data_IF_618604955666
#
_entry.id   IF_618604955666
#
_cell.length_a   1.000
_cell.length_b   1.000
_cell.length_c   1.000
_cell.angle_alpha   90.00
_cell.angle_beta   90.00
_cell.angle_gamma   90.00
#
_symmetry.space_group_name_H-M   'P 1'
#
loop_
_entity.id
_entity.type
_entity.pdbx_description
1 polymer ?
#
# COMPACT_ATOMS: atom_id res chain seq x y z
N UNK A 1 -15.97 -3.41 2.05
CA UNK A 1 -15.63 -1.59 2.77
C UNK A 1 -16.21 -1.08 1.75
N UNK A 2 -17.52 -0.09 2.45
CA UNK A 2 -18.53 0.58 1.71
C UNK A 2 -17.50 1.78 0.69
N UNK A 3 -16.60 2.32 1.05
CA UNK A 3 -15.65 3.61 0.62
C UNK A 3 -14.89 2.91 -0.81
N UNK A 4 -14.92 1.45 -1.22
CA UNK A 4 -14.18 0.82 -2.46
C UNK A 4 -15.19 1.25 -3.43
N UNK A 5 -16.63 1.73 -3.03
CA UNK A 5 -17.62 2.08 -4.70
C UNK A 5 -16.96 3.03 -4.82
N UNK A 6 -16.41 4.25 -4.37
CA UNK A 6 -16.11 5.37 -4.61
C UNK A 6 -15.52 5.68 -5.34
N UNK A 7 -14.59 4.47 -6.19
CA UNK A 7 -13.27 4.28 -7.52
C UNK A 7 -14.53 4.54 -8.21
N UNK A 8 -14.13 5.79 -9.32
CA UNK A 8 -14.26 5.92 -10.67
C UNK A 8 -13.08 5.75 -11.61
N UNK A 9 -13.54 5.07 -12.81
CA UNK A 9 -12.75 5.51 -13.76
C UNK A 9 -13.23 6.45 -14.42
N UNK A 10 -11.86 7.54 -15.10
CA UNK A 10 -12.06 8.27 -15.51
C UNK A 10 -11.29 8.29 -17.00
N UNK A 11 -11.25 9.54 -17.59
CA UNK A 11 -10.79 9.43 -19.08
C UNK A 11 -8.91 9.58 -19.23
N UNK A 12 -8.86 8.31 -19.06
CA UNK A 12 -7.02 8.02 -19.27
C UNK A 12 -6.42 9.37 -19.91
N UNK A 13 -5.03 9.64 -19.58
CA UNK A 13 -4.07 10.34 -19.86
C UNK A 13 -3.08 9.21 -21.22
N UNK A 14 -2.23 10.07 -21.80
CA UNK A 14 -1.08 9.40 -22.71
C UNK A 14 -0.09 10.17 -22.30
N UNK A 15 0.98 9.06 -22.29
CA UNK A 15 2.51 9.41 -22.17
C UNK A 15 3.13 10.14 -23.46
N UNK A 16 3.86 11.00 -23.22
CA UNK A 16 4.64 11.79 -24.65
C UNK A 16 4.83 10.35 -26.13
N UNK A 17 4.82 9.54 -25.04
CA UNK A 17 5.21 7.80 -26.18
C UNK A 17 3.72 7.33 -26.74
N UNK A 18 2.88 7.94 -26.37
CA UNK A 18 1.89 7.03 -26.22
C UNK A 18 0.99 6.11 -26.10
N UNK A 19 1.49 5.85 -24.30
CA UNK A 19 1.55 4.85 -23.61
C UNK A 19 0.43 5.40 -22.40
N UNK A 20 -0.97 4.67 -22.24
CA UNK A 20 -1.56 5.05 -21.33
C UNK A 20 -1.59 5.19 -20.38
N UNK A 21 -2.28 5.70 -19.39
CA UNK A 21 -1.93 6.26 -17.84
C UNK A 21 -3.52 6.18 -18.14
N UNK A 22 -4.00 5.55 -16.70
CA UNK A 22 -5.14 5.16 -16.24
C UNK A 22 -5.48 5.84 -15.27
N UNK A 23 -6.64 6.81 -15.14
CA UNK A 23 -6.89 8.16 -14.11
C UNK A 23 -7.74 6.78 -13.30
N UNK A 24 -8.06 7.36 -12.07
CA UNK A 24 -9.16 6.91 -10.94
C UNK A 24 -9.25 8.11 -10.17
N UNK A 25 -10.68 8.19 -10.04
CA UNK A 25 -11.45 8.99 -9.14
C UNK A 25 -11.53 8.36 -8.00
N UNK A 26 -11.35 8.59 -6.85
CA UNK A 26 -11.92 8.34 -5.73
C UNK A 26 -12.44 8.87 -4.69
N UNK A 27 -13.98 8.90 -4.56
CA UNK A 27 -14.85 10.02 -4.14
C UNK A 27 -15.42 9.23 -2.98
N UNK A 28 -14.96 9.88 -1.82
CA UNK A 28 -15.46 9.55 -0.33
C UNK A 28 -17.13 9.82 0.29
N UNK A 29 -17.76 8.95 0.65
CA UNK A 29 -19.17 9.29 1.17
C UNK A 29 -18.79 10.28 2.55
N UNK A 30 -19.34 11.45 2.66
CA UNK A 30 -19.34 11.96 4.09
C UNK A 30 -19.99 11.21 5.15
N UNK A 31 -20.69 9.83 5.16
CA UNK A 31 -21.18 9.17 5.78
C UNK A 31 -20.53 8.87 6.90
N UNK A 32 -20.90 8.83 8.31
CA UNK A 32 -20.34 8.59 9.20
C UNK A 32 -20.07 7.42 9.58
N UNK A 33 -20.93 6.69 9.02
CA UNK A 33 -20.74 4.91 8.98
C UNK A 33 -19.92 4.43 8.20
N UNK A 34 -19.55 4.92 6.79
CA UNK A 34 -18.58 4.76 6.21
C UNK A 34 -17.14 5.05 6.45
N UNK A 35 -17.15 6.34 7.25
CA UNK A 35 -15.94 6.66 7.19
C UNK A 35 -15.25 5.85 8.82
N UNK A 36 -16.34 5.67 9.22
CA UNK A 36 -15.86 4.98 10.83
C UNK A 36 -15.20 3.49 10.40
N UNK A 37 -16.14 3.01 9.51
CA UNK A 37 -15.75 1.53 8.66
C UNK A 37 -13.93 1.44 8.20
N UNK A 38 -13.96 2.46 7.20
CA UNK A 38 -12.78 3.11 6.52
C UNK A 38 -11.52 3.62 7.69
N UNK A 39 -11.94 4.30 8.78
CA UNK A 39 -10.94 4.71 9.86
C UNK A 39 -10.74 3.28 10.82
N UNK A 40 -11.53 2.40 10.74
CA UNK A 40 -10.89 0.97 11.31
C UNK A 40 -10.01 0.36 10.84
N UNK A 41 -10.83 0.41 9.02
CA UNK A 41 -9.56 -0.38 8.10
C UNK A 41 -8.25 0.03 8.44
N UNK A 42 -8.07 1.41 8.17
CA UNK A 42 -6.94 2.07 7.88
C UNK A 42 -6.28 1.96 9.54
N UNK A 43 -6.33 1.47 10.77
CA UNK A 43 -6.56 1.51 11.90
C UNK A 43 -5.73 -0.08 12.05
N UNK A 44 -6.43 -0.96 11.61
CA UNK A 44 -5.90 -2.50 11.40
C UNK A 44 -4.27 -2.58 10.70
N UNK A 45 -4.47 -1.90 9.46
CA UNK A 45 -3.01 -2.00 8.47
C UNK A 45 -1.58 -1.30 9.85
N UNK A 46 -1.73 -0.93 10.33
CA UNK A 46 -0.88 -1.01 11.74
C UNK A 46 -0.82 -1.64 12.66
N UNK A 47 -2.08 -2.02 13.43
CA UNK A 47 -2.30 -3.17 14.83
C UNK A 47 -3.98 -3.27 14.57
N UNK A 48 -3.71 -4.67 14.70
CA UNK A 48 -4.91 -5.26 15.19
C UNK A 48 -5.33 -5.13 16.57
N UNK A 49 -6.54 -5.30 16.65
CA UNK A 49 -7.39 -4.67 17.98
C UNK A 49 -6.88 -5.66 19.06
N UNK A 50 -6.99 -6.86 19.19
CA UNK A 50 -6.67 -7.82 19.61
C UNK A 50 -4.79 -7.85 20.12
N UNK A 51 -4.08 -7.75 18.74
CA UNK A 51 -2.36 -7.29 19.70
C UNK A 51 -2.06 -5.80 20.35
N UNK A 52 -3.66 -5.19 19.75
CA UNK A 52 -3.20 -3.59 20.94
C UNK A 52 -2.87 -3.13 22.18
N UNK A 53 -4.15 -4.63 22.62
CA UNK A 53 -3.78 -4.58 24.05
C UNK A 53 -2.99 -4.88 25.03
N UNK A 54 -2.50 -5.70 24.61
CA UNK A 54 -0.96 -6.46 24.91
C UNK A 54 0.16 -5.79 24.75
N UNK A 55 0.34 -4.95 23.81
CA UNK A 55 1.43 -3.73 23.35
C UNK A 55 1.23 -3.24 24.21
N UNK A 56 -0.20 -2.76 24.45
CA UNK A 56 0.18 -1.47 25.55
C UNK A 56 -0.06 -1.38 26.88
N UNK A 57 -0.27 -2.77 27.15
CA UNK A 57 -0.13 -3.50 28.28
C UNK A 57 1.48 -2.66 29.26
N UNK A 58 1.28 -2.06 30.37
CA UNK A 58 2.10 -1.22 31.68
C UNK A 58 2.56 -0.62 31.20
N UNK A 59 2.06 0.22 30.09
CA UNK A 59 2.19 1.79 29.54
C UNK A 59 1.00 3.11 30.33
N UNK A 60 -0.07 1.97 31.08
CA UNK A 60 -1.33 2.78 31.69
C UNK A 60 -2.07 3.84 30.95
N UNK A 61 -2.04 3.89 29.45
CA UNK A 61 -2.76 4.85 28.98
C UNK A 61 -3.63 4.31 27.62
N UNK A 62 -4.57 4.74 27.56
CA UNK A 62 -5.69 4.58 26.33
C UNK A 62 -5.51 3.96 25.23
N UNK A 63 -6.33 3.00 24.73
CA UNK A 63 -5.88 2.33 23.20
C UNK A 63 -5.60 3.43 22.09
N UNK A 64 -6.60 4.82 22.63
CA UNK A 64 -6.46 5.58 21.70
C UNK A 64 -4.89 6.97 21.70
N UNK A 65 -4.41 6.81 22.71
CA UNK A 65 -3.24 7.29 23.24
C UNK A 65 -1.88 6.58 22.90
N UNK A 66 -2.21 5.28 22.87
CA UNK A 66 -0.94 4.41 22.48
C UNK A 66 -1.30 4.58 21.06
N UNK A 67 -2.35 4.40 19.77
CA UNK A 67 -2.24 4.24 18.51
C UNK A 67 -1.81 5.76 18.47
N UNK A 68 -1.83 7.11 18.62
CA UNK A 68 -1.69 8.14 18.65
C UNK A 68 -0.19 8.55 18.83
N UNK A 69 0.43 8.04 20.05
CA UNK A 69 1.55 8.49 20.57
C UNK A 69 2.96 7.61 20.10
N UNK A 70 2.35 6.29 19.96
CA UNK A 70 3.26 4.99 19.41
C UNK A 70 3.36 4.31 18.50
N UNK A 71 1.94 4.34 17.60
CA UNK A 71 2.09 3.58 16.13
C UNK A 71 1.71 4.41 15.48
N UNK A 72 0.88 5.70 15.31
CA UNK A 72 0.65 6.50 13.81
C UNK A 72 1.58 7.40 14.24
N UNK A 73 1.75 7.87 12.42
CA UNK A 73 3.10 8.75 12.23
C UNK A 73 2.68 10.28 13.51
N UNK A 74 4.02 10.65 13.90
CA UNK A 74 3.66 11.81 14.71
C UNK A 74 3.31 13.31 13.99
N UNK A 75 2.61 14.15 14.80
CA UNK A 75 2.72 15.82 14.30
C UNK A 75 4.18 16.40 13.88
N UNK A 76 5.26 15.82 14.31
CA UNK A 76 6.48 17.02 14.21
C UNK A 76 6.90 16.02 13.39
N UNK A 77 7.74 16.97 12.04
CA UNK A 77 8.40 16.20 11.45
C UNK A 77 9.24 14.94 11.62
N UNK A 78 9.55 13.82 10.78
CA UNK A 78 8.82 13.98 9.17
C UNK A 78 7.48 13.06 8.99
N UNK A 79 6.67 12.91 10.48
CA UNK A 79 5.44 12.33 10.42
C UNK A 79 4.49 12.60 9.55
N UNK A 80 4.23 13.80 9.76
CA UNK A 80 3.17 14.13 8.55
C UNK A 80 3.58 13.89 6.84
N UNK A 81 4.48 13.29 6.40
CA UNK A 81 5.08 13.11 5.54
C UNK A 81 4.33 11.93 5.28
N UNK A 82 5.37 10.98 6.40
CA UNK A 82 4.63 9.52 6.42
C UNK A 82 3.57 9.73 6.42
N UNK A 83 3.28 9.55 6.90
CA UNK A 83 1.53 9.46 7.58
C UNK A 83 1.07 9.80 6.18
N UNK A 84 0.99 10.85 4.91
CA UNK A 84 0.30 10.85 3.82
C UNK A 84 0.76 9.87 2.34
N UNK A 85 2.29 9.48 3.04
CA UNK A 85 3.31 8.24 2.09
C UNK A 85 1.78 6.60 2.83
N UNK A 86 2.23 6.24 4.31
CA UNK A 86 1.73 5.38 4.46
C UNK A 86 -0.10 5.59 4.15
N UNK A 87 -0.73 6.52 3.92
CA UNK A 87 -2.40 6.81 2.88
C UNK A 87 -2.09 6.25 2.24
N UNK A 88 -1.49 7.14 0.53
CA UNK A 88 -1.27 6.92 -0.52
C UNK A 88 -1.02 4.93 -0.71
N UNK A 89 -0.03 4.73 -0.08
CA UNK A 89 0.17 3.12 0.18
C UNK A 89 -1.07 2.19 -0.10
N UNK A 90 -1.85 2.55 1.37
CA UNK A 90 -2.85 1.57 1.71
C UNK A 90 -4.08 1.94 0.51
N UNK A 91 -4.07 3.22 0.42
CA UNK A 91 -4.99 3.40 -0.95
C UNK A 91 -4.92 2.36 -2.06
N UNK A 92 -3.62 2.93 -2.78
CA UNK A 92 -3.77 1.81 -3.86
C UNK A 92 -3.30 0.02 -3.40
N UNK A 93 -3.03 -0.07 -2.41
CA UNK A 93 -2.84 -1.48 -1.90
C UNK A 93 -4.53 -1.92 -1.92
N UNK A 94 -5.50 -1.32 -1.71
CA UNK A 94 -7.33 -1.54 -1.33
C UNK A 94 -7.41 -1.77 -2.90
N UNK A 95 -7.30 -0.91 -3.75
CA UNK A 95 -7.55 -0.54 -5.39
C UNK A 95 -6.84 -1.97 -5.87
N UNK A 96 -5.97 -2.65 -5.80
CA UNK A 96 -5.11 -3.78 -6.13
C UNK A 96 -5.84 -4.91 -5.29
N UNK A 97 -5.76 -4.83 -3.98
CA UNK A 97 -6.85 -5.91 -3.26
C UNK A 97 -8.40 -6.05 -3.86
N UNK A 98 -9.10 -5.15 -3.53
CA UNK A 98 -10.39 -5.15 -4.14
C UNK A 98 -11.14 -4.91 -5.02
N UNK A 99 -10.72 -4.00 -5.65
CA UNK A 99 -10.95 -3.86 -7.46
C UNK A 99 -9.91 -4.59 -8.40
N UNK A 100 -8.88 -4.57 -8.11
CA UNK A 100 -7.84 -5.81 -9.31
C UNK A 100 -8.29 -7.23 -8.91
N UNK A 101 -8.29 -7.70 -8.01
CA UNK A 101 -8.63 -8.90 -7.17
C UNK A 101 -7.60 -9.72 -6.95
N UNK A 102 -6.38 -9.18 -6.60
CA UNK A 102 -5.09 -9.84 -6.23
C UNK A 102 -5.34 -9.87 -4.77
N UNK A 103 -4.17 -10.81 -3.95
CA UNK A 103 -3.96 -11.10 -2.92
C UNK A 103 -2.88 -10.30 -2.18
N UNK A 104 -3.05 -9.60 -1.38
CA UNK A 104 -2.22 -8.16 -1.14
C UNK A 104 -1.69 -8.40 0.77
N UNK A 105 -0.40 -8.93 1.08
CA UNK A 105 -0.38 -9.58 2.57
C UNK A 105 -0.04 -7.94 3.19
N UNK A 106 -1.17 -7.91 4.07
CA UNK A 106 -1.32 -6.33 4.84
C UNK A 106 -0.04 -6.36 5.84
N UNK A 107 1.20 -6.57 5.94
CA UNK A 107 2.51 -6.39 6.97
C UNK A 107 2.70 -5.28 7.07
N UNK A 108 3.00 -4.56 5.66
CA UNK A 108 4.37 -3.16 5.59
C UNK A 108 4.13 -2.18 7.39
N UNK A 109 3.15 -2.22 7.50
CA UNK A 109 2.98 -0.96 8.49
C UNK A 109 2.94 -1.59 9.89
N UNK A 110 3.08 -3.35 10.35
CA UNK A 110 3.09 -3.31 11.37
C UNK A 110 4.07 -3.59 11.94
N UNK A 111 5.03 -4.07 10.90
CA UNK A 111 6.78 -3.91 11.29
C UNK A 111 7.39 -2.55 11.57
N UNK A 112 6.78 -1.51 11.40
CA UNK A 112 7.27 -0.25 12.18
C UNK A 112 8.15 -0.45 12.92
N UNK A 113 9.21 -0.15 12.96
CA UNK A 113 10.25 0.07 14.21
C UNK A 113 10.58 1.36 14.59
N UNK A 114 10.43 2.11 13.96
CA UNK A 114 9.98 3.99 14.16
C UNK A 114 8.34 4.20 12.92
N UNK A 115 7.56 5.08 14.29
CA UNK A 115 6.52 5.09 13.41
C UNK A 115 6.74 6.47 12.46
N UNK A 116 7.59 6.84 12.49
CA UNK A 116 7.51 8.16 11.41
C UNK A 116 8.80 7.78 10.38
N UNK A 117 9.13 6.91 10.18
CA UNK A 117 9.97 6.35 8.92
C UNK A 117 8.61 5.07 8.16
N UNK A 118 9.42 5.58 6.43
CA UNK A 118 8.15 4.36 6.15
C UNK A 118 9.36 3.13 6.12
N UNK A 119 8.52 2.60 5.40
CA UNK A 119 9.20 0.51 5.74
C UNK A 119 9.68 0.25 4.41
N UNK A 120 11.20 -0.50 4.59
CA UNK A 120 11.52 -0.50 3.49
C UNK A 120 11.26 -1.44 2.64
N UNK A 121 11.87 -1.92 0.94
CA UNK A 121 11.14 -2.93 0.30
C UNK A 121 9.86 -1.59 -0.53
N UNK A 122 8.94 -2.47 -1.30
CA UNK A 122 8.44 -2.32 -2.80
C UNK A 122 6.81 -1.81 -1.67
N UNK A 123 6.29 -0.71 -2.19
CA UNK A 123 5.06 0.38 -1.46
C UNK A 123 4.24 -1.06 -1.45
N UNK A 124 3.92 -1.82 -2.53
CA UNK A 124 2.15 -2.47 -2.69
C UNK A 124 3.16 -4.20 -3.49
N UNK A 125 3.20 -4.69 -2.86
CA UNK A 125 2.85 -6.34 -3.69
C UNK A 125 1.43 -7.07 -3.69
N UNK A 126 1.50 -7.68 -4.75
CA UNK A 126 0.19 -8.35 -4.81
C UNK A 126 0.39 -9.63 -5.36
N UNK A 127 -0.72 -10.97 -5.45
CA UNK A 127 -0.18 -12.11 -5.88
C UNK A 127 -1.78 -12.15 -6.66
N UNK A 128 -2.01 -13.01 -7.53
CA UNK A 128 -2.88 -13.45 -8.22
C UNK A 128 -2.73 -15.47 -8.70
N UNK A 129 -2.98 -16.08 -7.65
CA UNK A 129 -2.98 -17.51 -7.93
C UNK A 129 -3.92 -18.68 -8.47
N UNK A 130 -4.35 -19.29 -8.93
CA UNK A 130 -4.96 -20.22 -9.06
C UNK A 130 -5.10 -21.24 -8.14
N UNK A 131 -5.87 -22.87 -7.97
CA UNK A 131 -5.84 -23.62 -7.08
C UNK A 131 -4.42 -24.46 -7.31
N UNK A 132 -3.92 -23.86 -8.60
CA UNK A 132 -2.65 -25.18 -8.87
C UNK A 132 -1.50 -23.92 -9.00
N UNK A 133 -0.28 -24.22 -8.86
CA UNK A 133 1.09 -23.37 -9.39
C UNK A 133 0.50 -23.11 -11.23
N UNK A 134 0.51 -22.05 -11.48
CA UNK A 134 0.77 -21.96 -12.98
C UNK A 134 1.81 -20.85 -13.57
N UNK A 135 2.01 -21.13 -15.06
CA UNK A 135 2.87 -19.90 -15.70
C UNK A 135 1.86 -18.73 -15.54
N UNK A 136 0.77 -18.90 -15.51
CA UNK A 136 -0.52 -17.73 -15.74
C UNK A 136 -0.73 -16.60 -14.07
N UNK A 137 0.05 -17.38 -13.07
CA UNK A 137 -0.14 -16.71 -11.70
C UNK A 137 0.96 -15.37 -12.16
N UNK A 138 0.46 -14.21 -11.34
CA UNK A 138 1.02 -13.09 -11.51
C UNK A 138 0.96 -12.62 -10.06
N UNK A 139 2.46 -11.89 -9.84
CA UNK A 139 3.13 -11.16 -9.21
C UNK A 139 3.13 -9.27 -9.64
N UNK A 140 2.35 -8.50 -8.70
CA UNK A 140 2.35 -6.94 -9.29
C UNK A 140 3.05 -6.65 -8.26
N UNK A 141 4.36 -5.64 -8.62
CA UNK A 141 4.57 -4.80 -7.57
C UNK A 141 4.61 -3.27 -8.08
N UNK A 142 4.12 -2.19 -6.47
CA UNK A 142 3.41 -1.18 -7.17
C UNK A 142 4.56 -0.05 -5.89
N UNK A 143 5.25 0.99 -6.74
CA UNK A 143 5.92 1.94 -5.69
C UNK A 143 4.50 2.93 -6.45
N UNK A 144 4.63 3.45 -5.44
CA UNK A 144 3.62 4.90 -4.84
C UNK A 144 4.19 5.91 -4.50
N UNK A 145 3.28 7.22 -5.11
CA UNK A 145 3.67 8.66 -4.47
C UNK A 145 2.78 9.20 -4.34
N UNK A 146 2.72 10.07 -3.19
CA UNK A 146 1.29 10.74 -2.68
C UNK A 146 1.67 12.40 -2.53
N UNK A 147 0.87 13.34 -2.37
CA UNK A 147 0.88 14.51 -2.00
C UNK A 147 -0.83 14.84 -1.75
N UNK A 148 -0.71 15.49 -0.51
CA UNK A 148 -1.88 16.17 0.06
C UNK A 148 -1.94 17.41 0.31
N UNK A 149 -0.52 18.30 -0.18
CA UNK A 149 -0.22 19.71 -0.33
C UNK A 149 -0.60 20.51 -1.69
N UNK A 150 -1.81 20.57 -1.68
CA UNK A 150 -2.46 21.84 -2.89
C UNK A 150 -1.60 22.79 -2.90
N UNK A 151 -0.32 23.09 -2.41
CA UNK A 151 0.25 24.56 -2.73
C UNK A 151 1.99 23.54 -2.92
N UNK A 152 1.89 22.59 -2.90
CA UNK A 152 3.11 21.68 -3.31
C UNK A 152 3.91 22.03 -4.47
N UNK A 153 5.34 22.20 -4.66
CA UNK A 153 5.97 22.51 -5.91
C UNK A 153 6.13 21.32 -6.62
N UNK A 154 5.64 20.24 -6.34
CA UNK A 154 5.82 19.16 -7.37
C UNK A 154 4.11 19.11 -8.24
N UNK A 155 4.48 18.97 -9.07
CA UNK A 155 3.60 18.76 -9.95
C UNK A 155 2.68 17.10 -10.28
N UNK A 156 1.69 16.75 -11.03
CA UNK A 156 0.72 15.28 -10.78
C UNK A 156 1.68 14.48 -11.35
N UNK A 157 2.40 15.19 -12.53
CA UNK A 157 2.74 14.51 -13.66
C UNK A 157 4.53 14.06 -13.23
N UNK A 158 5.05 15.28 -12.43
CA UNK A 158 6.65 14.72 -11.79
C UNK A 158 6.17 13.75 -9.79
N UNK A 159 5.44 13.51 -9.57
CA UNK A 159 4.92 12.55 -8.90
C UNK A 159 4.65 10.94 -9.65
N UNK A 160 4.27 11.06 -10.21
CA UNK A 160 4.09 10.08 -11.71
C UNK A 160 5.36 9.72 -12.03
N UNK A 161 5.63 10.30 -12.29
CA UNK A 161 7.51 9.96 -13.28
C UNK A 161 8.48 9.63 -11.91
N UNK A 162 8.41 10.39 -10.89
CA UNK A 162 9.41 10.19 -9.68
C UNK A 162 8.90 8.64 -9.20
N UNK A 163 7.80 7.91 -9.50
CA UNK A 163 7.51 6.38 -9.03
C UNK A 163 7.58 5.73 -10.01
N UNK A 164 7.67 6.12 -11.25
CA UNK A 164 7.65 5.77 -12.46
C UNK A 164 9.80 5.08 -12.16
N UNK A 165 10.12 6.33 -12.25
CA UNK A 165 11.73 6.17 -12.18
C UNK A 165 12.58 5.07 -10.46
N UNK A 166 11.39 5.61 -9.50
CA UNK A 166 11.84 4.39 -9.00
C UNK A 166 11.18 3.54 -8.71
N UNK A 167 10.16 2.50 -9.11
CA UNK A 167 9.14 0.95 -9.64
C UNK A 167 10.61 0.32 -10.88
N UNK A 168 11.45 1.22 -11.60
CA UNK A 168 12.32 0.59 -11.87
C UNK A 168 13.84 -0.24 -11.07
N UNK A 169 13.80 0.26 -9.94
CA UNK A 169 14.44 0.03 -8.75
C UNK A 169 14.13 -0.87 -7.70
N UNK A 170 12.93 -1.07 -8.39
CA UNK A 170 12.03 -2.22 -7.51
C UNK A 170 12.58 -3.91 -8.03
N UNK A 171 12.96 -3.88 -9.34
CA UNK A 171 13.13 -4.81 -10.19
C UNK A 171 14.62 -5.50 -9.63
N UNK A 172 15.44 -4.58 -8.96
CA UNK A 172 16.66 -5.52 -8.32
C UNK A 172 16.28 -5.81 -6.87
N UNK A 173 15.05 -4.81 -6.34
CA UNK A 173 14.72 -5.36 -5.06
C UNK A 173 13.76 -6.52 -4.31
N UNK A 174 13.11 -7.17 -5.85
CA UNK A 174 12.03 -7.82 -5.87
C UNK A 174 12.47 -9.24 -4.83
N UNK A 175 13.24 -9.85 -5.18
CA UNK A 175 13.55 -11.12 -4.34
C UNK A 175 13.52 -10.79 -2.46
N UNK A 176 14.57 -9.42 -2.90
CA UNK A 176 14.38 -9.38 -0.73
C UNK A 176 12.76 -8.85 -0.05
N UNK A 177 12.49 -8.03 -1.03
CA UNK A 177 10.86 -7.64 -0.88
C UNK A 177 10.05 -9.14 -0.30
N UNK A 178 10.12 -9.93 -1.43
CA UNK A 178 9.20 -11.48 -1.45
C UNK A 178 9.71 -12.09 0.14
N UNK A 179 11.13 -11.87 0.31
CA UNK A 179 11.30 -12.91 1.44
C UNK A 179 11.38 -12.27 2.68
N UNK A 180 11.23 -10.89 2.67
CA UNK A 180 10.95 -9.92 3.85
C UNK A 180 9.39 -10.15 4.26
N UNK A 181 8.78 -10.06 2.82
CA UNK A 181 7.27 -10.45 3.24
C UNK A 181 7.15 -11.77 4.13
N UNK A 182 7.64 -13.12 3.50
CA UNK A 182 7.37 -13.91 3.86
C UNK A 182 7.86 -14.28 5.34
N UNK A 183 9.11 -14.05 5.73
CA UNK A 183 9.57 -13.97 7.33
C UNK A 183 8.33 -13.10 7.81
N UNK A 184 8.08 -12.14 7.36
CA UNK A 184 7.10 -11.36 8.46
C UNK A 184 5.75 -12.16 8.92
N UNK A 185 5.55 -12.76 7.62
CA UNK A 185 4.05 -13.29 7.96
C UNK A 185 4.02 -15.03 8.76
N UNK A 186 5.39 -15.26 8.68
CA UNK A 186 5.67 -16.59 9.46
C UNK A 186 5.50 -16.19 11.32
N UNK A 187 6.61 -14.50 11.02
CA UNK A 187 6.61 -14.10 12.60
C UNK A 187 5.06 -13.92 12.97
N UNK A 188 4.46 -13.55 12.36
CA UNK A 188 2.86 -13.04 12.71
C UNK A 188 1.71 -14.35 12.60
N UNK A 189 2.61 -15.78 12.41
CA UNK A 189 1.91 -16.87 12.67
C UNK A 189 0.97 -17.23 11.57
N UNK A 190 1.16 -16.62 10.18
CA UNK A 190 0.63 -16.88 9.17
C UNK A 190 0.99 -17.10 7.97
N UNK A 191 1.26 -19.17 8.20
CA UNK A 191 1.92 -19.45 7.59
C UNK A 191 1.49 -19.91 6.14
N UNK A 192 0.14 -19.76 6.00
CA UNK A 192 -0.27 -19.97 4.60
C UNK A 192 -0.18 -19.20 3.77
N UNK A 193 -0.53 -17.73 4.24
CA UNK A 193 -0.08 -16.83 3.10
C UNK A 193 1.77 -16.77 3.48
N UNK A 194 2.37 -17.53 3.96
CA UNK A 194 3.66 -17.08 3.44
C UNK A 194 3.86 -17.78 2.69
N UNK A 195 3.04 -19.07 2.25
CA UNK A 195 3.14 -20.07 1.54
C UNK A 195 2.23 -19.59 0.09
N UNK A 196 1.80 -18.99 0.05
CA UNK A 196 1.57 -17.53 -1.03
C UNK A 196 3.00 -16.85 -1.58
N UNK A 197 3.35 -16.42 -0.99
CA UNK A 197 4.83 -14.98 -1.03
C UNK A 197 5.76 -16.19 -1.33
N UNK A 198 5.69 -17.58 -0.87
CA UNK A 198 7.27 -18.45 -1.15
C UNK A 198 6.78 -18.96 -2.93
N UNK A 199 6.04 -19.24 -3.32
CA UNK A 199 5.16 -19.66 -4.62
C UNK A 199 5.91 -18.86 -5.56
N UNK A 200 6.23 -17.45 -5.36
CA UNK A 200 6.78 -16.64 -5.93
C UNK A 200 7.95 -16.27 -6.14
N UNK A 201 8.85 -17.28 -4.95
CA UNK A 201 10.37 -16.48 -4.88
C UNK A 201 11.26 -17.77 -5.95
N UNK A 202 10.61 -18.83 -6.52
CA UNK A 202 11.54 -19.54 -7.81
C UNK A 202 10.77 -19.34 -8.88
N UNK A 203 10.77 -18.39 -9.90
CA UNK A 203 10.74 -18.49 -10.74
C UNK A 203 11.70 -19.10 -11.98
N UNK A 204 12.54 -19.92 -11.87
CA UNK A 204 12.93 -20.79 -12.77
C UNK A 204 12.43 -21.87 -13.36
N UNK A 205 11.99 -22.59 -11.55
CA UNK A 205 11.18 -23.85 -11.83
C UNK A 205 9.89 -23.59 -11.78
N UNK A 206 9.60 -22.27 -11.33
CA UNK A 206 7.83 -22.15 -11.32
C UNK A 206 7.14 -21.23 -11.35
N UNK A 207 7.64 -20.78 -13.12
CA UNK A 207 7.25 -19.47 -14.03
C UNK A 207 6.26 -19.01 -13.25
N UNK A 208 6.19 -17.67 -13.90
CA UNK A 208 5.13 -16.94 -13.34
C UNK A 208 5.17 -15.35 -14.06
N UNK A 209 3.82 -14.39 -14.30
CA UNK A 209 4.29 -13.31 -14.70
C UNK A 209 4.50 -12.15 -13.59
N UNK A 210 5.65 -11.39 -13.88
CA UNK A 210 5.63 -10.34 -13.16
C UNK A 210 5.16 -8.89 -13.30
N UNK A 211 4.61 -8.47 -12.83
CA UNK A 211 3.53 -6.75 -13.43
C UNK A 211 4.67 -5.56 -12.18
N UNK A 212 5.31 -4.58 -13.22
CA UNK A 212 5.32 -3.19 -12.08
C UNK A 212 4.32 -2.46 -12.72
N UNK A 213 3.91 -1.42 -11.77
CA UNK A 213 3.78 -0.53 -11.80
C UNK A 213 3.84 0.83 -11.15
N UNK A 214 3.40 1.97 -11.16
CA UNK A 214 3.69 3.25 -11.20
C UNK A 214 2.28 4.06 -10.52
N UNK A 215 2.00 4.48 -9.12
CA UNK A 215 0.86 4.96 -8.98
C UNK A 215 1.59 6.80 -8.14
N UNK A 216 0.58 7.51 -8.49
CA UNK A 216 0.29 8.89 -8.07
C UNK A 216 -0.79 9.22 -7.76
N UNK A 217 -0.75 9.58 -6.09
CA UNK A 217 -2.11 9.85 -5.35
C UNK A 217 -2.10 11.25 -5.56
N UNK A 218 -3.00 12.02 -6.23
CA UNK A 218 -3.29 13.82 -5.65
C UNK A 218 -4.42 14.21 -5.64
N UNK A 219 -4.77 15.18 -4.55
CA UNK A 219 -5.74 16.08 -4.48
C UNK A 219 -6.21 16.47 -6.48
N UNK A 220 -7.70 16.20 -6.04
CA UNK A 220 -7.99 16.89 -7.63
C UNK A 220 -7.42 18.15 -7.94
N UNK A 221 -7.37 18.95 -7.01
CA UNK A 221 -7.15 20.51 -7.27
C UNK A 221 -5.48 20.38 -7.85
N UNK A 222 -4.94 19.20 -7.96
CA UNK A 222 -3.15 19.13 -8.53
C UNK A 222 -3.41 18.49 -9.71
N UNK A 223 -4.44 18.43 -10.20
CA UNK A 223 -4.37 17.37 -11.58
C UNK A 223 -4.36 18.30 -12.70
N UNK A 224 -5.34 19.53 -12.85
CA UNK A 224 -5.66 20.20 -13.47
C UNK A 224 -4.44 21.16 -13.68
N UNK A 225 -4.01 21.17 -14.93
CA UNK A 225 -2.62 22.33 -15.43
C UNK A 225 -3.07 23.81 -15.00
#
# INVERSE_FOLDING_TARGET
MEYINGYREEQSLLTKDGKEIQVRCLEVSENDAVLDEWAAHFREQYRYLDALDMEREGTGISREEFLRDYVFPGQAKPGPATRVGDFCEILVADYIEYIQSYYVPRIRYRSKFNRNTSPQGSDVLGFKLGTTPSPRDEAIIFEVKGTSDPKGKKKGYERLQEAIDHSNKDVARYAESLNAAKMRLIELNRPEEASIVARFQNMTDRPYVIKYGASAFLQIKNIMP
#
